data_IF_288016734837
#
_entry.id   IF_288016734837
#
_cell.length_a   1.000
_cell.length_b   1.000
_cell.length_c   1.000
_cell.angle_alpha   90.00
_cell.angle_beta   90.00
_cell.angle_gamma   90.00
#
_symmetry.space_group_name_H-M   'P 1'
#
loop_
_entity.id
_entity.type
_entity.pdbx_description
1 polymer ?
#
# COMPACT_ATOMS: atom_id res chain seq x y z
N UNK A 1 -18.56 18.48 -30.85
CA UNK A 1 -17.60 16.66 -31.80
C UNK A 1 -16.45 16.32 -31.06
N UNK A 2 -16.53 15.33 -29.89
CA UNK A 2 -15.70 14.89 -29.13
C UNK A 2 -14.86 14.33 -30.05
N UNK A 3 -13.63 14.31 -29.75
CA UNK A 3 -12.46 13.21 -30.78
C UNK A 3 -12.77 11.85 -30.14
N UNK A 4 -12.69 10.81 -31.56
CA UNK A 4 -12.85 9.35 -30.69
C UNK A 4 -11.89 8.95 -30.21
N UNK A 5 -12.80 8.45 -28.92
CA UNK A 5 -11.67 7.83 -27.80
C UNK A 5 -10.49 6.30 -28.33
N UNK A 6 -9.47 7.35 -29.00
CA UNK A 6 -8.52 5.88 -29.09
C UNK A 6 -7.96 4.61 -28.06
N UNK A 7 -9.09 3.89 -28.01
CA UNK A 7 -9.10 3.03 -26.87
C UNK A 7 -7.79 2.28 -27.48
N UNK A 8 -7.01 1.40 -26.29
CA UNK A 8 -6.03 0.09 -26.88
C UNK A 8 -4.87 1.36 -27.84
N UNK A 9 -4.44 2.75 -27.78
CA UNK A 9 -3.72 2.92 -28.34
C UNK A 9 -2.05 3.20 -26.83
N UNK A 10 -1.01 2.81 -27.49
CA UNK A 10 -0.18 3.11 -26.83
C UNK A 10 0.00 4.34 -26.39
N UNK A 11 0.59 4.95 -25.00
CA UNK A 11 1.09 5.85 -24.62
C UNK A 11 2.37 6.18 -24.86
N UNK A 12 2.56 7.64 -25.83
CA UNK A 12 4.04 7.84 -25.94
C UNK A 12 5.00 7.46 -25.02
N UNK A 13 4.75 7.63 -23.36
CA UNK A 13 5.51 7.79 -22.29
C UNK A 13 4.19 6.78 -21.75
N UNK A 14 4.87 5.32 -20.65
CA UNK A 14 4.73 4.94 -19.67
C UNK A 14 4.77 4.84 -18.40
N UNK A 15 3.33 5.00 -17.92
CA UNK A 15 3.16 5.94 -16.55
C UNK A 15 3.39 4.64 -15.17
N UNK A 16 4.16 4.95 -14.34
CA UNK A 16 4.18 4.23 -13.27
C UNK A 16 3.01 4.73 -12.60
N UNK A 17 2.44 3.38 -11.81
CA UNK A 17 1.22 3.40 -10.97
C UNK A 17 2.24 3.44 -10.07
N UNK A 18 2.05 4.74 -9.32
CA UNK A 18 2.69 5.26 -7.90
C UNK A 18 1.44 4.77 -6.87
N UNK A 19 0.11 5.10 -7.01
CA UNK A 19 -1.09 4.85 -6.35
C UNK A 19 -1.56 3.50 -6.14
N UNK A 20 -1.01 2.81 -6.70
CA UNK A 20 -1.45 1.64 -8.10
C UNK A 20 -0.71 0.31 -8.23
N UNK A 21 -0.97 -1.00 -7.70
CA UNK A 21 -0.60 -1.80 -8.80
C UNK A 21 -1.80 -3.14 -8.57
N UNK A 22 -1.43 -4.02 -9.47
CA UNK A 22 -1.92 -5.81 -9.77
C UNK A 22 -0.66 -5.96 -8.75
N UNK A 23 -1.38 -7.01 -8.63
CA UNK A 23 -1.19 -8.17 -7.23
C UNK A 23 -0.09 -9.33 -8.33
N UNK A 24 -0.10 -9.26 -9.81
CA UNK A 24 1.00 -10.01 -10.12
C UNK A 24 2.10 -9.35 -10.55
N UNK A 25 2.13 -7.80 -10.52
CA UNK A 25 3.23 -7.06 -10.16
C UNK A 25 3.75 -7.28 -8.64
N UNK A 26 2.85 -7.28 -7.79
CA UNK A 26 3.46 -6.95 -6.43
C UNK A 26 4.59 -8.37 -6.08
N UNK A 27 4.05 -9.37 -6.48
CA UNK A 27 4.50 -10.60 -6.60
C UNK A 27 5.37 -11.04 -7.19
N UNK A 28 5.87 -10.72 -8.00
CA UNK A 28 7.41 -10.58 -9.24
C UNK A 28 7.96 -9.65 -8.38
N UNK A 29 8.09 -8.38 -7.72
CA UNK A 29 9.09 -6.88 -7.65
C UNK A 29 9.81 -7.89 -6.30
N UNK A 30 9.71 -8.46 -5.52
CA UNK A 30 10.14 -9.42 -4.56
C UNK A 30 11.69 -9.98 -5.09
N UNK A 31 11.27 -11.03 -6.28
CA UNK A 31 12.40 -11.82 -6.76
C UNK A 31 13.24 -10.98 -7.78
N UNK A 32 12.63 -10.16 -8.52
CA UNK A 32 13.70 -8.88 -9.26
C UNK A 32 14.60 -8.25 -8.49
N UNK A 33 13.74 -7.49 -7.39
CA UNK A 33 14.72 -6.72 -6.42
C UNK A 33 15.93 -7.66 -5.74
N UNK A 34 15.27 -8.77 -5.53
CA UNK A 34 16.88 -9.39 -4.87
C UNK A 34 17.89 -9.93 -6.12
N UNK A 35 17.21 -10.11 -6.98
CA UNK A 35 18.34 -9.82 -8.20
C UNK A 35 18.99 -9.10 -8.69
N UNK A 36 18.37 -8.02 -8.14
CA UNK A 36 19.45 -6.44 -8.04
C UNK A 36 20.19 -6.10 -6.70
N UNK A 37 20.28 -7.25 -6.03
CA UNK A 37 20.95 -6.92 -4.70
C UNK A 37 20.54 -6.13 -3.47
N UNK A 38 19.28 -5.27 -3.54
CA UNK A 38 19.01 -4.75 -2.40
C UNK A 38 19.39 -3.11 -2.56
N UNK A 39 20.49 -2.91 -3.63
CA UNK A 39 20.75 -1.61 -3.65
C UNK A 39 20.02 -0.74 -3.79
N UNK A 40 18.65 -0.76 -3.96
CA UNK A 40 18.16 0.35 -4.39
C UNK A 40 16.56 -0.25 -3.51
N UNK A 41 15.84 1.13 -3.33
CA UNK A 41 14.26 0.64 -2.84
C UNK A 41 13.81 -0.12 -3.62
N UNK A 42 12.60 -1.02 -3.26
CA UNK A 42 11.62 -1.88 -3.90
C UNK A 42 10.59 -1.19 -4.44
N UNK A 43 10.62 -0.98 -5.85
CA UNK A 43 10.17 -0.48 -7.04
C UNK A 43 8.55 -1.59 -7.74
N UNK A 44 7.12 -1.75 -7.16
CA UNK A 44 6.87 -2.44 -8.29
C UNK A 44 6.52 -1.72 -9.57
N UNK A 45 7.11 -2.50 -10.35
CA UNK A 45 7.53 -2.35 -12.25
C UNK A 45 5.55 -2.38 -12.43
N UNK A 46 5.06 -1.66 -12.05
CA UNK A 46 3.25 -1.49 -12.25
C UNK A 46 2.96 -0.54 -13.42
N UNK A 47 3.05 -0.45 -14.84
CA UNK A 47 3.22 0.57 -15.66
C UNK A 47 1.62 0.75 -16.36
N UNK A 48 1.43 1.92 -16.28
CA UNK A 48 -0.08 1.68 -17.65
C UNK A 48 1.04 2.29 -18.85
N UNK A 49 1.13 1.15 -20.28
CA UNK A 49 1.21 1.75 -21.46
C UNK A 49 0.34 1.87 -22.57
N UNK A 50 -0.98 1.77 -21.97
CA UNK A 50 -1.87 1.99 -23.31
C UNK A 50 -3.27 2.65 -22.80
N UNK A 51 -4.22 3.60 -23.45
CA UNK A 51 -4.99 3.95 -22.64
C UNK A 51 -6.14 3.34 -22.43
N UNK A 52 -6.77 3.34 -21.24
CA UNK A 52 -8.02 1.97 -21.10
C UNK A 52 -8.01 0.68 -21.00
N UNK A 53 -6.22 0.21 -21.01
CA UNK A 53 -6.26 -1.08 -20.66
C UNK A 53 -6.59 -1.57 -19.23
N UNK A 54 -7.20 -2.92 -18.98
CA UNK A 54 -6.95 -3.70 -17.61
C UNK A 54 -5.88 -4.29 -17.63
N UNK A 55 -4.72 -3.81 -18.51
CA UNK A 55 -3.48 -4.86 -17.95
C UNK A 55 -2.39 -3.80 -17.84
N UNK A 56 -1.51 -3.96 -17.12
CA UNK A 56 0.11 -2.70 -16.85
C UNK A 56 0.83 -3.43 -17.76
N UNK A 57 1.82 -2.76 -18.33
CA UNK A 57 2.70 -2.95 -19.34
C UNK A 57 3.56 -4.21 -18.80
N UNK A 58 3.94 -4.10 -17.75
CA UNK A 58 4.74 -5.29 -16.99
C UNK A 58 3.50 -6.86 -17.82
N UNK A 59 2.44 -6.63 -17.01
CA UNK A 59 1.66 -7.50 -17.52
C UNK A 59 1.47 -8.52 -18.57
N UNK A 60 1.38 -7.42 -19.49
CA UNK A 60 1.20 -7.56 -21.31
C UNK A 60 2.17 -7.74 -21.62
N UNK A 61 3.71 -7.54 -21.53
CA UNK A 61 4.66 -8.20 -22.18
C UNK A 61 4.91 -9.45 -21.44
N UNK A 62 4.69 -9.89 -20.18
CA UNK A 62 5.37 -10.89 -19.72
C UNK A 62 3.93 -12.35 -20.07
N UNK A 63 2.85 -11.78 -21.03
CA UNK A 63 1.50 -12.56 -21.26
C UNK A 63 0.63 -13.43 -19.90
N UNK A 64 0.84 -12.52 -18.88
CA UNK A 64 0.22 -12.67 -17.54
C UNK A 64 -1.03 -12.00 -17.27
N UNK A 65 -1.54 -12.32 -16.84
CA UNK A 65 -3.15 -11.70 -16.15
C UNK A 65 -3.06 -10.75 -15.26
N UNK A 66 -3.43 -9.46 -15.29
CA UNK A 66 -3.19 -8.62 -14.16
C UNK A 66 -4.40 -8.77 -13.28
N UNK A 67 -3.77 -9.09 -12.01
CA UNK A 67 -4.48 -9.16 -11.21
C UNK A 67 -5.27 -8.45 -10.41
N UNK A 68 -6.01 -7.41 -10.33
CA UNK A 68 -6.77 -6.48 -9.85
C UNK A 68 -6.49 -6.72 -8.03
N UNK A 69 -6.39 -5.80 -7.19
CA UNK A 69 -6.72 -5.89 -5.72
C UNK A 69 -8.63 -5.71 -5.06
N UNK A 70 -8.56 -6.51 -4.75
CA UNK A 70 -10.68 -6.62 -4.73
C UNK A 70 -10.84 -5.23 -3.85
N UNK A 71 -11.96 -4.48 -4.25
CA UNK A 71 -12.19 -3.82 -4.04
C UNK A 71 -12.32 -3.50 -2.80
N UNK A 72 -13.03 -4.57 -1.60
CA UNK A 72 -13.06 -4.53 -0.38
C UNK A 72 -11.88 -4.14 0.58
N UNK A 73 -11.02 -4.86 -0.25
CA UNK A 73 -9.07 -4.80 0.28
C UNK A 73 -8.73 -3.50 -0.02
N UNK A 74 -9.43 -2.52 -0.39
CA UNK A 74 -8.38 -1.07 -1.37
C UNK A 74 -7.66 -0.49 -0.31
N UNK A 75 -8.35 -0.28 1.07
CA UNK A 75 -7.67 0.78 2.20
C UNK A 75 -6.15 -0.08 2.63
N UNK A 76 -6.30 -1.26 2.79
CA UNK A 76 -5.26 -1.94 3.34
C UNK A 76 -3.89 -1.98 2.14
N UNK A 77 -4.08 -2.08 0.65
CA UNK A 77 -3.38 -1.30 -0.57
C UNK A 77 -2.71 -0.84 -0.16
N UNK A 78 -3.65 0.80 0.23
CA UNK A 78 -3.06 2.26 0.64
C UNK A 78 -2.32 2.40 1.55
N UNK A 79 -2.21 1.10 2.42
CA UNK A 79 -1.21 0.97 4.08
C UNK A 79 -0.32 0.39 3.62
N UNK A 80 -0.46 -0.66 3.05
CA UNK A 80 1.03 -1.12 2.05
C UNK A 80 1.90 -0.23 1.18
N UNK A 81 1.23 0.75 0.39
CA UNK A 81 2.20 1.39 -0.06
C UNK A 81 2.37 2.88 0.85
N UNK A 82 1.71 2.99 1.93
CA UNK A 82 2.09 4.14 3.09
C UNK A 82 3.69 3.37 3.30
N UNK A 83 3.33 1.99 4.10
CA UNK A 83 4.71 1.30 4.42
C UNK A 83 5.87 1.46 3.68
N UNK A 84 5.32 1.12 2.24
CA UNK A 84 6.12 0.97 1.27
C UNK A 84 7.25 2.20 1.07
N UNK A 85 6.54 3.12 1.16
CA UNK A 85 7.02 4.81 0.82
C UNK A 85 8.02 5.49 1.97
N UNK A 86 7.46 4.53 3.34
CA UNK A 86 8.00 5.26 4.42
C UNK A 86 9.42 4.17 4.19
N UNK A 87 9.45 2.89 4.40
CA UNK A 87 10.64 2.39 4.45
C UNK A 87 11.57 2.81 3.37
N UNK A 88 11.50 3.20 1.99
CA UNK A 88 12.22 4.06 0.95
C UNK A 88 13.28 4.71 1.45
N UNK A 89 13.23 5.94 2.63
CA UNK A 89 13.95 6.37 3.08
C UNK A 89 15.30 5.28 3.62
N UNK A 90 15.23 4.14 3.92
CA UNK A 90 16.37 3.49 4.60
C UNK A 90 17.24 3.11 3.12
N UNK A 91 16.76 3.77 1.98
CA UNK A 91 18.02 3.69 0.79
C UNK A 91 18.46 4.26 0.63
N UNK A 92 17.88 5.86 1.30
CA UNK A 92 19.02 7.13 0.96
C UNK A 92 20.10 7.07 1.58
N UNK A 93 21.15 7.58 0.53
CA UNK A 93 22.87 8.00 0.51
C UNK A 93 22.99 9.23 1.21
N UNK A 94 24.37 9.23 1.38
CA UNK A 94 25.06 10.62 2.12
C UNK A 94 24.35 11.82 1.19
N UNK A 95 23.99 11.47 -0.05
CA UNK A 95 23.33 13.16 -0.82
C UNK A 95 22.30 13.29 -0.51
N UNK A 96 21.48 12.50 -0.08
CA UNK A 96 19.83 12.69 0.22
C UNK A 96 19.08 11.74 -1.27
N UNK A 97 20.06 10.90 -2.25
CA UNK A 97 19.47 9.75 -3.28
C UNK A 97 18.99 8.58 -2.96
N UNK A 98 18.67 8.11 -3.23
CA UNK A 98 18.05 6.77 -3.24
C UNK A 98 19.32 5.93 -4.02
N UNK A 99 19.52 4.30 -3.05
CA UNK A 99 20.23 3.59 -3.85
C UNK A 99 22.09 3.48 -3.69
N UNK A 100 22.59 2.45 -3.75
CA UNK A 100 23.90 2.27 -4.22
C UNK A 100 24.01 2.70 -5.50
N UNK A 101 24.44 3.72 -5.71
CA UNK A 101 24.98 4.37 -7.40
C UNK A 101 26.50 3.97 -7.74
N UNK A 102 27.28 2.93 -9.05
CA UNK A 102 28.09 2.49 -8.95
C UNK A 102 28.58 3.42 -10.70
N UNK A 103 28.06 4.26 -11.05
CA UNK A 103 28.72 5.28 -11.66
C UNK A 103 29.81 5.99 -11.72
N UNK A 104 30.96 5.48 -11.90
CA UNK A 104 32.10 6.18 -12.36
C UNK A 104 32.73 7.03 -11.21
N UNK A 105 32.59 7.31 -10.09
CA UNK A 105 33.61 7.53 -9.39
C UNK A 105 32.99 7.55 -7.53
N UNK A 106 33.37 6.66 -7.29
CA UNK A 106 32.66 6.17 -5.40
C UNK A 106 31.65 5.40 -5.37
N UNK A 107 31.56 4.55 -4.70
CA UNK A 107 30.26 3.57 -4.58
C UNK A 107 29.73 4.86 -3.27
N UNK A 108 28.69 4.97 -3.39
CA UNK A 108 27.84 5.95 -2.72
C UNK A 108 27.34 4.78 -1.41
N UNK A 109 27.92 4.85 -0.44
CA UNK A 109 27.26 4.62 0.57
C UNK A 109 26.09 4.56 1.13
N UNK A 110 25.23 3.95 1.55
CA UNK A 110 23.94 3.79 1.86
C UNK A 110 24.06 4.37 3.15
N UNK A 111 22.96 5.54 3.92
CA UNK A 111 23.41 6.12 5.19
C UNK A 111 23.10 4.82 6.10
N UNK A 112 22.14 3.87 6.08
CA UNK A 112 21.62 2.96 7.17
C UNK A 112 23.04 1.67 7.04
N UNK A 113 23.92 1.76 6.13
CA UNK A 113 24.69 0.46 6.03
C UNK A 113 24.30 -0.50 5.36
N UNK A 114 24.88 -1.75 4.54
CA UNK A 114 24.13 -2.79 3.79
C UNK A 114 23.67 -3.85 4.78
N UNK A 115 24.15 -4.42 5.75
CA UNK A 115 23.40 -5.16 6.42
C UNK A 115 22.25 -4.80 7.10
N UNK A 116 21.88 -3.43 7.24
CA UNK A 116 21.13 -3.11 7.82
C UNK A 116 19.81 -3.12 6.78
N UNK A 117 20.34 -2.74 5.64
CA UNK A 117 19.09 -2.48 4.40
C UNK A 117 18.59 -4.06 3.83
N UNK A 118 19.87 -4.91 3.74
CA UNK A 118 19.37 -6.38 3.60
C UNK A 118 18.34 -6.59 4.60
N UNK A 119 18.48 -6.71 5.79
CA UNK A 119 17.33 -7.00 6.55
C UNK A 119 16.26 -6.25 7.06
N UNK A 120 16.23 -5.43 6.40
CA UNK A 120 14.93 -4.36 5.95
C UNK A 120 14.51 -4.79 4.89
N UNK A 121 15.42 -4.92 3.65
CA UNK A 121 14.72 -5.68 2.48
C UNK A 121 14.28 -7.05 2.80
N UNK A 122 14.45 -7.97 4.28
CA UNK A 122 13.97 -9.48 4.05
C UNK A 122 12.42 -8.93 4.77
N UNK A 123 12.24 -8.31 5.54
CA UNK A 123 10.97 -8.13 6.62
C UNK A 123 9.91 -6.82 5.48
N UNK A 124 10.61 -6.45 4.39
CA UNK A 124 9.45 -5.82 3.67
C UNK A 124 9.22 -7.06 2.73
N UNK A 125 9.75 -8.59 2.72
CA UNK A 125 9.25 -9.16 1.26
C UNK A 125 8.23 -10.30 2.71
N UNK A 126 8.54 -10.71 3.42
CA UNK A 126 7.70 -10.97 4.47
C UNK A 126 5.90 -10.45 4.48
N UNK A 127 6.06 -8.80 4.65
CA UNK A 127 5.00 -7.90 4.59
C UNK A 127 4.34 -8.25 3.29
N UNK A 128 5.30 -8.26 2.30
CA UNK A 128 4.36 -8.63 1.06
C UNK A 128 3.78 -9.93 0.67
N UNK A 129 4.45 -10.72 1.31
CA UNK A 129 3.93 -12.27 1.12
C UNK A 129 2.98 -12.16 2.81
N UNK A 130 2.70 -11.60 3.30
CA UNK A 130 1.33 -11.53 4.08
C UNK A 130 0.07 -10.85 3.63
N UNK A 131 0.70 -9.62 2.87
CA UNK A 131 -0.33 -9.23 1.84
C UNK A 131 -0.88 -10.09 0.94
N UNK A 132 -0.30 -10.29 0.08
CA UNK A 132 -0.75 -11.71 -0.75
C UNK A 132 -1.33 -12.79 -0.22
N UNK A 133 -0.70 -12.95 0.96
CA UNK A 133 -1.93 -14.43 1.84
C UNK A 133 -2.99 -13.77 2.35
N UNK A 134 -3.18 -12.31 2.82
CA UNK A 134 -4.38 -12.03 2.85
C UNK A 134 -5.25 -11.74 1.87
N UNK A 135 -5.17 -11.28 0.38
CA UNK A 135 -5.90 -11.07 -0.47
C UNK A 135 -6.41 -12.46 -1.24
N UNK A 136 -5.42 -13.90 -1.17
CA UNK A 136 -5.37 -15.26 -1.71
C UNK A 136 -6.58 -15.42 -0.20
N UNK A 137 -6.91 -15.16 1.04
CA UNK A 137 -7.83 -15.70 1.74
C UNK A 137 -8.85 -15.01 1.93
N UNK A 138 -9.50 -13.63 1.35
CA UNK A 138 -9.97 -12.51 0.78
C UNK A 138 -10.90 -13.18 0.07
N UNK A 139 -10.34 -13.58 -1.08
CA UNK A 139 -10.90 -14.32 -2.57
C UNK A 139 -11.71 -15.95 -1.89
N UNK A 140 -10.94 -16.24 -1.58
CA UNK A 140 -11.18 -17.68 -1.07
C UNK A 140 -12.55 -17.86 -0.15
N UNK A 141 -12.73 -16.52 0.66
CA UNK A 141 -13.81 -16.01 2.00
C UNK A 141 -15.28 -15.97 0.34
N UNK A 142 -14.96 -15.19 -0.42
CA UNK A 142 -15.60 -14.53 -1.28
C UNK A 142 -16.25 -15.67 -2.44
N UNK A 143 -15.66 -16.03 -2.60
CA UNK A 143 -15.36 -16.98 -3.75
C UNK A 143 -16.51 -18.12 -3.32
N UNK A 144 -16.77 -19.02 -2.35
CA UNK A 144 -17.59 -19.08 -1.17
C UNK A 144 -19.04 -18.95 -0.50
N UNK A 145 -19.12 -17.44 -0.86
CA UNK A 145 -20.22 -16.68 -1.17
C UNK A 145 -21.09 -16.42 -2.40
N UNK A 146 -20.59 -16.55 -3.34
CA UNK A 146 -21.15 -16.44 -4.70
C UNK A 146 -21.40 -17.47 -5.64
N UNK A 147 -20.81 -18.88 -5.00
CA UNK A 147 -21.80 -19.76 -5.82
C UNK A 147 -22.60 -20.01 -4.90
N UNK A 148 -24.17 -20.09 -5.97
CA UNK A 148 -25.10 -20.65 -5.36
C UNK A 148 -25.79 -20.32 -3.72
N UNK A 149 -26.16 -18.94 -3.93
CA UNK A 149 -27.40 -18.65 -2.74
C UNK A 149 -28.43 -18.76 -3.67
N UNK A 150 -29.15 -20.16 -3.71
CA UNK A 150 -30.12 -20.35 -4.30
C UNK A 150 -31.20 -18.87 -3.60
N UNK A 151 -31.42 -18.71 -4.33
CA UNK A 151 -33.22 -17.25 -4.28
C UNK A 151 -34.24 -17.64 -3.21
N UNK A 152 -34.47 -19.05 -2.43
CA UNK A 152 -34.96 -19.85 -1.65
C UNK A 152 -34.31 -19.08 -0.12
N UNK A 153 -32.72 -19.15 -0.22
CA UNK A 153 -31.99 -18.77 1.17
C UNK A 153 -31.87 -17.12 1.02
N UNK A 154 -32.23 -16.47 0.11
CA UNK A 154 -32.09 -14.77 0.67
C UNK A 154 -33.42 -14.30 1.40
N UNK A 155 -34.72 -15.75 1.29
CA UNK A 155 -36.06 -14.83 1.94
C UNK A 155 -35.66 -15.29 3.39
N UNK A 156 -35.12 -16.21 3.80
CA UNK A 156 -34.56 -16.47 5.34
C UNK A 156 -33.57 -15.79 6.13
N UNK A 157 -32.68 -14.99 5.59
CA UNK A 157 -31.47 -14.36 6.19
C UNK A 157 -31.85 -13.23 6.71
N UNK A 158 -32.82 -12.47 5.54
CA UNK A 158 -33.65 -11.20 5.97
C UNK A 158 -34.45 -10.92 6.94
N UNK A 159 -34.70 -11.66 7.85
CA UNK A 159 -35.83 -12.49 8.96
C UNK A 159 -35.14 -12.55 10.66
N UNK A 160 -34.01 -12.84 9.71
CA UNK A 160 -33.37 -12.93 11.63
C UNK A 160 -32.27 -12.41 11.80
N UNK A 161 -32.05 -10.92 11.84
CA UNK A 161 -31.60 -10.49 12.40
C UNK A 161 -32.20 -9.37 13.49
N UNK A 162 -32.66 -9.57 14.24
CA UNK A 162 -32.82 -9.00 15.21
C UNK A 162 -32.18 -9.59 16.60
N UNK A 163 -31.27 -8.12 16.41
CA UNK A 163 -30.38 -7.17 17.50
C UNK A 163 -30.14 -8.40 18.33
N UNK A 164 -29.03 -9.16 19.12
CA UNK A 164 -28.79 -9.61 20.35
C UNK A 164 -26.73 -9.27 20.50
N UNK A 165 -26.89 -8.30 21.74
CA UNK A 165 -25.63 -8.62 21.74
C UNK A 165 -24.74 -7.36 21.29
N UNK A 166 -24.86 -5.88 21.78
CA UNK A 166 -24.01 -4.84 21.57
C UNK A 166 -22.10 -5.39 21.60
N UNK A 167 -21.12 -5.30 20.60
CA UNK A 167 -20.09 -4.69 20.52
C UNK A 167 -19.40 -4.09 19.46
N UNK A 168 -18.60 -3.26 19.94
CA UNK A 168 -17.89 -2.52 19.09
C UNK A 168 -17.96 -2.28 17.74
N UNK A 169 -18.22 -0.83 17.17
CA UNK A 169 -18.14 -0.70 16.07
C UNK A 169 -16.76 0.23 15.46
N UNK A 170 -15.67 -0.64 15.24
CA UNK A 170 -14.49 -0.04 14.53
C UNK A 170 -14.64 0.75 13.30
N UNK A 171 -14.84 2.55 13.99
CA UNK A 171 -15.18 3.23 12.98
C UNK A 171 -12.93 3.24 12.92
N UNK A 172 -12.89 2.91 11.60
CA UNK A 172 -11.98 3.27 11.15
C UNK A 172 -12.02 4.46 10.51
N UNK A 173 -11.63 5.21 11.00
CA UNK A 173 -11.50 7.15 10.85
C UNK A 173 -9.95 6.83 9.85
N UNK A 174 -10.12 6.90 8.48
CA UNK A 174 -9.19 6.97 7.77
C UNK A 174 -8.77 8.72 7.71
N UNK A 175 -8.01 9.16 8.86
CA UNK A 175 -7.80 10.15 8.65
C UNK A 175 -6.83 10.49 7.71
N UNK A 176 -7.65 11.74 6.43
CA UNK A 176 -6.34 12.14 5.30
C UNK A 176 -4.68 12.46 5.96
N UNK A 177 -4.17 11.38 5.77
CA UNK A 177 -3.04 11.54 6.61
C UNK A 177 -1.95 13.34 5.56
N UNK A 178 -2.33 14.10 6.35
CA UNK A 178 -1.74 15.57 5.84
C UNK A 178 0.04 14.83 6.31
N UNK A 179 0.55 14.80 5.52
CA UNK A 179 2.66 14.52 5.02
C UNK A 179 2.58 16.32 4.89
N UNK A 180 3.38 16.92 6.20
CA UNK A 180 4.10 18.11 5.60
C UNK A 180 5.01 18.51 4.70
N UNK A 181 5.22 17.27 4.06
CA UNK A 181 6.21 16.99 2.82
C UNK A 181 5.41 17.15 1.45
N UNK A 182 4.41 16.52 1.42
CA UNK A 182 3.57 16.57 0.35
C UNK A 182 2.99 18.16 -0.24
N UNK A 183 2.88 18.57 1.23
CA UNK A 183 2.87 21.04 1.14
C UNK A 183 3.73 21.31 0.71
N UNK A 184 5.00 20.60 1.04
CA UNK A 184 6.04 21.44 0.52
C UNK A 184 6.90 21.09 -0.71
N UNK A 185 6.69 20.26 -1.33
CA UNK A 185 6.52 20.20 -2.68
C UNK A 185 6.09 20.07 -4.01
N UNK A 186 4.88 20.50 -3.21
CA UNK A 186 3.68 20.99 -4.48
C UNK A 186 2.57 22.56 -4.02
N UNK A 187 3.24 23.30 -4.13
CA UNK A 187 3.08 24.78 -3.81
C UNK A 187 1.50 25.15 -4.99
N UNK A 188 1.27 24.50 -6.12
CA UNK A 188 -0.09 24.63 -6.85
C UNK A 188 -1.07 24.02 -5.68
N UNK A 189 -1.31 23.02 -4.96
CA UNK A 189 -2.66 22.62 -4.08
C UNK A 189 -2.71 23.51 -2.94
N UNK A 190 -1.92 24.27 -2.31
CA UNK A 190 -2.24 25.52 -1.73
C UNK A 190 -3.03 26.45 -2.31
N UNK A 191 -2.54 27.01 -3.77
CA UNK A 191 -3.59 27.95 -4.14
C UNK A 191 -5.04 27.44 -4.54
N UNK A 192 -4.98 26.15 -4.70
CA UNK A 192 -6.96 25.51 -4.87
C UNK A 192 -7.51 25.60 -3.34
N UNK A 193 -6.90 26.05 -2.19
CA UNK A 193 -7.18 26.06 -0.94
C UNK A 193 -7.58 27.30 -0.42
N UNK A 194 -7.07 28.54 -1.07
CA UNK A 194 -7.54 29.89 -0.81
C UNK A 194 -8.60 30.57 -1.52
N UNK A 195 -9.50 29.37 -2.70
CA UNK A 195 -10.26 29.86 -3.24
C UNK A 195 -12.11 29.78 -2.94
N UNK A 196 -12.73 30.86 -1.56
CA UNK A 196 -13.70 29.97 -1.04
C UNK A 196 -13.76 28.47 -0.28
N UNK A 197 -14.71 28.47 0.89
CA UNK A 197 -14.85 27.41 1.48
C UNK A 197 -16.06 26.53 1.30
N UNK A 198 -15.32 25.55 0.22
CA UNK A 198 -16.14 23.99 -0.05
C UNK A 198 -16.32 23.12 0.88
N UNK A 199 -17.86 23.86 1.44
CA UNK A 199 -18.46 22.73 2.78
C UNK A 199 -18.56 21.92 1.94
N UNK A 200 -18.28 21.21 1.15
CA UNK A 200 -18.41 19.80 0.20
C UNK A 200 -17.51 18.78 0.13
N UNK A 201 -16.50 18.65 0.85
CA UNK A 201 -15.16 17.55 1.30
C UNK A 201 -15.59 16.91 2.24
N UNK A 202 -16.39 17.22 3.38
CA UNK A 202 -16.90 16.64 4.50
C UNK A 202 -18.25 15.75 4.27
N UNK A 203 -18.86 16.04 2.76
CA UNK A 203 -20.33 15.07 2.31
C UNK A 203 -19.82 14.42 1.82
N UNK A 204 -18.56 13.88 1.35
CA UNK A 204 -18.17 13.03 0.06
C UNK A 204 -17.61 11.42 0.96
N UNK A 205 -17.66 11.57 2.63
CA UNK A 205 -17.08 10.40 3.38
C UNK A 205 -18.85 10.03 3.26
N UNK A 206 -20.11 10.40 3.67
CA UNK A 206 -20.79 9.91 3.96
C UNK A 206 -21.99 9.18 3.00
N UNK A 207 -21.23 9.25 1.75
CA UNK A 207 -22.45 8.66 0.90
C UNK A 207 -21.66 7.30 -0.27
N UNK A 208 -20.36 7.01 0.23
CA UNK A 208 -20.34 5.74 -0.09
C UNK A 208 -20.90 4.65 1.04
N UNK A 209 -22.12 4.25 0.72
CA UNK A 209 -22.48 2.99 1.02
C UNK A 209 -21.86 1.98 0.49
N UNK A 210 -20.44 1.71 1.10
CA UNK A 210 -19.91 0.96 0.73
C UNK A 210 -20.66 -0.63 0.82
N UNK A 211 -21.00 -1.37 0.91
CA UNK A 211 -21.33 -2.68 1.26
C UNK A 211 -20.29 -2.70 2.24
N UNK A 212 -20.85 -3.06 3.68
CA UNK A 212 -20.34 -3.70 4.53
C UNK A 212 -20.44 -4.93 4.04
N UNK A 213 -19.33 -5.43 4.07
CA UNK A 213 -18.63 -6.53 3.85
C UNK A 213 -18.29 -7.28 4.99
N UNK A 214 -19.03 -8.47 5.30
CA UNK A 214 -18.51 -9.27 6.35
C UNK A 214 -17.19 -10.00 6.16
N UNK A 215 -16.44 -9.49 6.71
CA UNK A 215 -15.11 -10.31 6.83
C UNK A 215 -14.81 -11.18 8.34
N UNK A 216 -13.78 -12.30 7.51
CA UNK A 216 -13.64 -12.91 8.46
C UNK A 216 -12.66 -12.13 9.61
N UNK A 217 -12.77 -11.80 10.47
CA UNK A 217 -12.12 -11.26 11.79
C UNK A 217 -11.05 -11.71 12.02
N UNK A 218 -10.45 -12.57 11.52
CA UNK A 218 -9.33 -13.78 10.89
C UNK A 218 -8.65 -13.43 10.48
N UNK A 219 -8.66 -13.11 9.20
CA UNK A 219 -7.93 -12.31 8.33
C UNK A 219 -7.44 -11.21 8.20
N UNK A 220 -8.04 -9.96 8.61
CA UNK A 220 -8.36 -8.80 9.13
C UNK A 220 -7.11 -8.34 10.54
N UNK A 221 -7.20 -9.67 11.49
CA UNK A 221 -6.54 -9.56 12.74
C UNK A 221 -5.12 -10.32 12.40
N UNK A 222 -5.33 -11.11 11.40
CA UNK A 222 -3.68 -11.92 10.84
C UNK A 222 -3.04 -10.22 10.14
N UNK A 223 -3.22 -9.49 9.33
CA UNK A 223 -2.81 -8.69 8.63
C UNK A 223 -2.46 -7.24 9.55
N UNK A 224 -2.86 -7.03 10.62
CA UNK A 224 -2.63 -6.71 11.66
C UNK A 224 -1.27 -7.03 12.27
N UNK A 225 -1.87 -8.08 12.79
CA UNK A 225 -0.37 -8.82 13.50
C UNK A 225 0.91 -8.33 12.71
N UNK A 226 0.65 -9.09 11.60
CA UNK A 226 2.05 -9.22 10.64
C UNK A 226 2.84 -7.14 10.61
N UNK A 227 1.44 -6.33 10.08
CA UNK A 227 2.28 -5.34 10.42
C UNK A 227 2.60 -4.29 11.28
N UNK A 228 2.13 -4.94 13.10
CA UNK A 228 2.64 -4.69 14.11
C UNK A 228 3.75 -4.99 14.64
N UNK A 229 3.94 -6.33 14.04
CA UNK A 229 4.89 -7.39 14.01
C UNK A 229 6.88 -6.79 13.04
N UNK A 230 6.28 -6.01 11.75
CA UNK A 230 6.59 -5.63 11.02
C UNK A 230 7.39 -4.06 11.81
N UNK A 231 6.57 -3.43 12.53
CA UNK A 231 7.33 -2.38 12.77
C UNK A 231 8.20 -2.98 14.17
N UNK A 232 7.82 -3.28 14.70
CA UNK A 232 8.31 -4.37 15.91
C UNK A 232 9.80 -4.70 15.41
N UNK A 233 10.33 -5.59 14.25
CA UNK A 233 11.41 -6.11 13.71
C UNK A 233 12.31 -4.00 13.72
N UNK A 234 11.61 -3.46 12.73
CA UNK A 234 11.74 -2.61 12.21
C UNK A 234 12.69 -1.14 13.09
N UNK A 235 12.36 -1.40 14.73
CA UNK A 235 12.26 -0.69 15.58
C UNK A 235 13.61 -1.18 16.27
N UNK A 236 13.97 -2.81 16.23
CA UNK A 236 14.92 -3.47 16.68
C UNK A 236 16.07 -3.69 16.13
N UNK A 237 15.81 -3.24 14.69
CA UNK A 237 17.02 -2.97 14.27
C UNK A 237 17.64 -1.67 14.15
N UNK A 238 16.80 -0.78 14.33
CA UNK A 238 17.14 0.75 14.27
C UNK A 238 17.88 0.83 15.76
N UNK A 239 17.61 -0.39 16.77
CA UNK A 239 18.22 0.36 18.15
C UNK A 239 19.30 -0.53 18.30
N UNK A 240 19.28 -1.39 17.23
CA UNK A 240 20.60 -2.09 17.49
C UNK A 240 21.86 -1.66 16.81
N UNK A 241 21.71 -0.82 15.43
CA UNK A 241 22.87 -0.30 14.26
C UNK A 241 23.37 1.28 15.04
N UNK A 242 22.67 1.25 16.72
CA UNK A 242 23.15 2.55 17.29
C UNK A 242 23.92 4.03 16.54
N UNK A 243 22.11 4.28 16.08
CA UNK A 243 21.83 5.46 14.86
C UNK A 243 22.36 6.39 15.28
N UNK A 244 22.41 7.90 14.71
CA UNK A 244 22.54 9.22 15.08
C UNK A 244 21.51 9.20 15.90
N UNK A 245 21.24 10.57 17.00
CA UNK A 245 20.10 10.71 17.80
C UNK A 245 19.09 11.06 16.81
N UNK A 246 19.37 12.10 15.57
CA UNK A 246 18.66 13.11 14.83
C UNK A 246 17.96 11.57 13.69
N UNK A 247 18.73 10.36 13.05
CA UNK A 247 18.17 9.80 12.36
C UNK A 247 17.23 9.24 13.09
N UNK A 248 17.30 8.63 14.37
CA UNK A 248 16.62 7.97 15.28
C UNK A 248 15.12 8.57 15.35
N UNK A 249 15.26 10.35 15.77
CA UNK A 249 13.95 10.86 15.86
C UNK A 249 13.03 10.78 14.63
N UNK A 250 13.70 10.91 13.67
CA UNK A 250 13.40 10.60 12.14
C UNK A 250 13.01 9.80 11.85
N UNK A 251 13.14 8.48 12.27
CA UNK A 251 12.48 7.34 12.11
C UNK A 251 11.31 7.13 12.86
N UNK A 252 11.46 7.25 14.16
CA UNK A 252 10.50 7.32 15.28
C UNK A 252 9.45 8.59 15.11
N UNK A 253 9.46 9.33 14.45
CA UNK A 253 8.69 10.29 14.19
C UNK A 253 8.15 10.08 12.93
N UNK A 254 8.33 9.55 12.19
CA UNK A 254 7.76 9.06 11.40
C UNK A 254 6.59 7.49 11.38
N UNK A 255 7.21 6.58 12.08
CA UNK A 255 6.61 5.33 12.98
C UNK A 255 5.59 5.78 13.59
N UNK A 256 5.45 6.96 14.10
CA UNK A 256 4.12 7.87 14.72
C UNK A 256 2.77 8.14 14.53
N UNK A 257 3.30 7.97 12.75
CA UNK A 257 2.22 7.94 11.76
C UNK A 257 0.81 6.63 11.52
N UNK A 258 1.93 5.80 12.11
CA UNK A 258 1.02 4.43 12.13
C UNK A 258 0.19 3.81 13.37
N UNK A 259 -1.18 4.21 13.16
CA UNK A 259 -1.81 4.11 15.00
C UNK A 259 -1.80 2.75 15.40
N UNK A 260 -0.83 1.58 14.91
CA UNK A 260 -0.76 0.79 15.53
C UNK A 260 -0.47 0.39 16.77
N UNK A 261 0.94 1.87 16.76
CA UNK A 261 1.98 1.55 18.19
C UNK A 261 1.05 1.93 19.63
N UNK A 262 -0.07 2.26 20.15
CA UNK A 262 -0.50 2.58 21.10
C UNK A 262 -2.03 1.25 21.74
N UNK A 263 -1.96 0.23 20.60
CA UNK A 263 -2.77 -1.15 21.36
C UNK A 263 -2.09 -1.65 21.98
N UNK A 264 -1.90 -1.48 23.24
CA UNK A 264 -1.91 -2.46 24.26
C UNK A 264 -2.84 -3.70 23.94
N UNK A 265 -2.20 -4.94 23.81
CA UNK A 265 -3.08 -6.20 23.40
C UNK A 265 -3.17 -7.18 25.08
#
# INVERSE_FOLDING_TARGET
>A
MSAPSKKGAPLEEPVLREQSFCMTCLRVAPASWKEGGFGDPLLIPCYVTHYNTKSCGHCLGGKKTCLEVPAAIVGHRFELLAILSWVQWFWINDKGEFGVTEYGESVRELHFGLDLVEKMAAAIIDLIIAFDNFVKSHNANHSLTGTHISPASVKSLAIRSRFANGKAYLRVFVTPMRCSWLDAKLPRLSELSNQRPIAGISLLVGLLSVPIYYWGEESVSQWYAFVKNFFSVVSRLVKQHKFRLDDQKHVDGHMFLFPYQNVEV
#
